data_IF_647390973600
#
_entry.id   IF_647390973600
#
_cell.length_a   1.000
_cell.length_b   1.000
_cell.length_c   1.000
_cell.angle_alpha   90.00
_cell.angle_beta   90.00
_cell.angle_gamma   90.00
#
_symmetry.space_group_name_H-M   'P 1'
#
loop_
_entity.id
_entity.type
_entity.pdbx_description
1 polymer ?
#
# COMPACT_ATOMS: atom_id res chain seq x y z
N UNK A 1 -53.51 -6.25 42.16
CA UNK A 1 -51.70 -6.26 41.45
C UNK A 1 -50.99 -7.66 41.95
N UNK A 2 -51.66 -8.67 41.83
CA UNK A 2 -50.93 -10.39 41.86
C UNK A 2 -50.47 -10.34 40.42
N UNK A 3 -51.00 -9.20 39.01
CA UNK A 3 -50.81 -9.49 37.68
C UNK A 3 -49.81 -8.42 36.91
N UNK A 4 -49.66 -7.46 37.93
CA UNK A 4 -48.55 -6.47 37.85
C UNK A 4 -47.30 -7.16 38.10
N UNK A 5 -47.10 -7.60 39.16
CA UNK A 5 -45.72 -7.89 39.75
C UNK A 5 -45.73 -9.54 38.67
N UNK A 6 -46.52 -10.19 37.93
CA UNK A 6 -45.80 -11.52 36.88
C UNK A 6 -45.30 -10.47 35.89
N UNK A 7 -45.89 -9.46 35.37
CA UNK A 7 -45.82 -8.45 34.32
C UNK A 7 -44.12 -7.88 34.46
N UNK A 8 -43.93 -7.52 35.50
CA UNK A 8 -42.82 -6.68 36.03
C UNK A 8 -41.40 -8.12 35.91
N UNK A 9 -41.37 -9.22 36.66
CA UNK A 9 -40.67 -10.82 36.86
C UNK A 9 -40.52 -11.44 35.01
N UNK A 10 -41.36 -10.90 34.01
CA UNK A 10 -41.17 -10.94 32.47
C UNK A 10 -40.43 -10.46 32.00
N UNK A 11 -40.55 -8.88 32.43
CA UNK A 11 -39.68 -7.32 31.70
C UNK A 11 -37.81 -8.15 32.52
N UNK A 12 -37.82 -8.46 33.53
CA UNK A 12 -36.38 -8.34 33.96
C UNK A 12 -35.95 -9.93 33.46
N UNK A 13 -36.79 -10.65 33.00
CA UNK A 13 -35.84 -11.85 32.12
C UNK A 13 -35.86 -11.57 30.91
N UNK A 14 -36.03 -10.83 30.15
CA UNK A 14 -35.49 -10.38 28.86
C UNK A 14 -34.25 -9.21 28.43
N UNK A 15 -33.61 -8.73 29.70
CA UNK A 15 -32.59 -8.62 29.71
C UNK A 15 -31.28 -10.00 29.53
N UNK A 16 -31.66 -10.45 28.60
CA UNK A 16 -29.90 -11.10 27.95
C UNK A 16 -29.28 -10.14 27.90
N UNK A 17 -28.04 -10.59 28.61
CA UNK A 17 -26.78 -10.08 28.74
C UNK A 17 -26.24 -10.29 27.23
N UNK A 18 -26.53 -9.55 26.25
CA UNK A 18 -25.68 -9.99 25.08
C UNK A 18 -23.93 -10.38 25.66
N UNK A 19 -23.49 -11.48 25.92
CA UNK A 19 -21.87 -11.49 25.44
C UNK A 19 -21.35 -10.45 24.54
N UNK A 20 -20.17 -9.69 24.83
CA UNK A 20 -20.27 -8.82 23.63
C UNK A 20 -18.68 -9.39 23.51
N UNK A 21 -18.80 -10.56 22.36
CA UNK A 21 -17.66 -11.40 21.96
C UNK A 21 -16.28 -10.41 21.88
N UNK A 22 -15.16 -10.43 22.42
CA UNK A 22 -14.27 -9.73 22.40
C UNK A 22 -13.69 -9.98 20.52
N UNK A 23 -13.74 -9.28 20.14
CA UNK A 23 -13.39 -9.53 18.49
C UNK A 23 -11.93 -8.53 18.21
N UNK A 24 -11.04 -9.46 18.34
CA UNK A 24 -9.53 -9.03 17.98
C UNK A 24 -9.65 -7.82 17.04
N UNK A 25 -10.40 -7.76 15.86
CA UNK A 25 -10.03 -6.61 14.59
C UNK A 25 -11.91 -6.20 14.69
N UNK A 26 -11.96 -4.88 14.23
CA UNK A 26 -12.47 -4.27 13.92
C UNK A 26 -13.01 -3.76 12.86
N UNK A 27 -13.66 -3.06 12.45
CA UNK A 27 -13.85 -2.79 10.96
C UNK A 27 -14.33 -1.18 11.02
N UNK A 28 -13.46 -0.32 10.58
CA UNK A 28 -13.70 1.23 10.86
C UNK A 28 -14.14 1.77 9.48
N UNK A 29 -14.54 2.41 9.86
CA UNK A 29 -15.09 3.28 8.24
C UNK A 29 -15.08 4.45 7.87
N UNK A 30 -14.66 4.95 6.81
CA UNK A 30 -13.78 5.69 5.96
C UNK A 30 -14.18 6.87 6.41
N UNK A 31 -15.75 7.27 7.38
CA UNK A 31 -15.84 8.73 7.91
C UNK A 31 -15.16 8.69 9.04
N UNK A 32 -14.99 7.55 10.05
CA UNK A 32 -13.95 7.70 11.06
C UNK A 32 -12.46 7.34 10.97
N UNK A 33 -11.65 6.96 9.60
CA UNK A 33 -10.50 6.80 9.49
C UNK A 33 -9.93 7.93 8.84
N UNK A 34 -10.87 8.35 7.91
CA UNK A 34 -10.84 9.40 6.52
C UNK A 34 -9.78 8.72 5.09
N UNK A 35 -9.98 7.29 5.54
CA UNK A 35 -9.43 6.80 4.61
C UNK A 35 -10.63 6.05 3.28
N UNK A 36 -10.61 7.00 2.02
CA UNK A 36 -11.59 6.66 1.59
C UNK A 36 -11.14 6.03 -0.15
N UNK A 37 -9.47 6.12 0.17
CA UNK A 37 -9.12 4.84 -0.73
C UNK A 37 -9.63 3.77 -1.43
N UNK A 38 -9.78 3.59 -2.30
CA UNK A 38 -10.30 2.10 -3.46
C UNK A 38 -9.57 1.81 -4.81
N UNK A 39 -8.83 0.79 -4.55
CA UNK A 39 -8.22 0.22 -5.91
C UNK A 39 -9.42 -0.02 -6.83
N UNK A 40 -9.78 0.26 -7.66
CA UNK A 40 -11.40 0.39 -8.88
C UNK A 40 -10.74 -0.02 -9.59
N UNK A 41 -11.32 -1.20 -10.62
CA UNK A 41 -11.05 -2.08 -11.80
C UNK A 41 -12.26 -1.59 -12.87
N UNK A 42 -11.67 -0.83 -13.79
CA UNK A 42 -12.74 -0.70 -14.89
C UNK A 42 -12.41 -1.52 -15.85
N UNK A 43 -13.39 -2.55 -16.63
CA UNK A 43 -13.75 -3.54 -17.70
C UNK A 43 -13.72 -2.44 -18.91
N UNK A 44 -12.51 -2.94 -19.79
CA UNK A 44 -12.20 -2.78 -20.95
C UNK A 44 -12.18 -3.53 -21.80
N UNK A 45 -12.56 -3.77 -23.16
CA UNK A 45 -12.54 -4.62 -23.83
C UNK A 45 -11.22 -4.99 -24.45
N UNK A 46 -9.99 -4.18 -24.62
CA UNK A 46 -8.94 -4.54 -24.92
C UNK A 46 -8.14 -4.55 -23.50
N UNK A 47 -8.32 -4.56 -22.07
CA UNK A 47 -7.52 -4.32 -21.35
C UNK A 47 -8.47 -4.88 -19.92
N UNK A 48 -8.63 -6.33 -19.62
CA UNK A 48 -9.29 -7.18 -19.03
C UNK A 48 -8.34 -8.58 -18.70
N UNK A 49 -9.50 -9.46 -17.92
CA UNK A 49 -8.68 -10.21 -17.23
C UNK A 49 -8.16 -11.07 -18.48
N UNK A 50 -9.29 -11.01 -19.58
CA UNK A 50 -8.61 -12.16 -20.78
C UNK A 50 -7.11 -11.96 -21.59
N UNK A 51 -7.29 -10.21 -21.69
CA UNK A 51 -5.60 -9.95 -22.14
C UNK A 51 -4.80 -9.31 -21.28
N UNK A 52 -4.77 -9.04 -19.96
CA UNK A 52 -4.13 -9.08 -18.89
C UNK A 52 -3.65 -10.00 -17.47
N UNK A 53 -3.38 -11.19 -17.49
CA UNK A 53 -3.14 -12.34 -16.60
C UNK A 53 -3.84 -11.66 -15.20
N UNK A 54 -2.65 -10.37 -15.02
CA UNK A 54 -2.69 -10.29 -13.62
C UNK A 54 -3.83 -9.40 -13.10
N UNK A 55 -4.67 -9.15 -13.89
CA UNK A 55 -5.84 -7.95 -13.68
C UNK A 55 -6.34 -8.13 -12.60
N UNK A 56 -6.79 -9.10 -11.56
CA UNK A 56 -7.04 -9.22 -10.49
C UNK A 56 -5.98 -9.25 -9.04
N UNK A 57 -4.97 -9.15 -9.82
CA UNK A 57 -3.82 -9.43 -8.56
C UNK A 57 -3.88 -8.10 -7.27
N UNK A 58 -4.91 -6.88 -7.40
CA UNK A 58 -4.71 -5.99 -6.73
C UNK A 58 -3.71 -4.97 -6.55
N UNK A 59 -3.54 -4.15 -5.52
CA UNK A 59 -2.41 -3.53 -5.14
C UNK A 59 -1.77 -4.00 -4.24
N UNK A 60 -0.74 -2.75 -3.71
CA UNK A 60 0.25 -3.16 -2.19
C UNK A 60 -0.32 -2.18 -1.21
N UNK A 61 0.04 -2.35 0.34
CA UNK A 61 0.13 -1.50 1.33
C UNK A 61 1.32 -1.09 1.84
N UNK A 62 1.75 -0.26 1.76
CA UNK A 62 3.01 -0.07 2.87
C UNK A 62 2.83 0.71 3.90
N UNK A 63 3.25 0.67 5.48
CA UNK A 63 3.30 0.81 6.40
C UNK A 63 4.85 1.34 6.70
N UNK A 64 4.99 2.25 7.43
CA UNK A 64 5.94 3.31 8.08
C UNK A 64 5.28 4.92 8.41
N UNK A 65 6.47 5.37 9.29
CA UNK A 65 6.84 6.83 10.12
C UNK A 65 7.15 7.21 8.70
N UNK A 66 7.12 8.40 7.61
CA UNK A 66 7.63 8.81 6.64
C UNK A 66 8.20 9.91 7.55
N UNK A 67 7.60 10.16 8.71
CA UNK A 67 7.71 11.99 9.28
C UNK A 67 8.39 11.87 10.98
N UNK A 68 8.96 10.45 11.13
CA UNK A 68 9.29 10.30 12.32
C UNK A 68 9.01 10.70 13.86
N UNK A 69 7.03 11.16 13.32
CA UNK A 69 6.33 11.26 14.77
C UNK A 69 6.26 10.01 15.49
N UNK A 70 6.29 9.03 15.52
CA UNK A 70 5.61 7.72 16.20
C UNK A 70 5.00 7.12 15.06
N UNK A 71 4.33 7.20 14.59
CA UNK A 71 2.42 6.90 13.80
C UNK A 71 3.63 6.54 12.68
N UNK A 72 2.40 5.47 12.34
CA UNK A 72 2.53 4.73 11.07
C UNK A 72 1.53 5.54 10.10
N UNK A 73 2.13 5.68 9.42
CA UNK A 73 1.54 6.45 7.73
C UNK A 73 1.34 5.04 6.93
N UNK A 74 0.28 5.30 5.82
CA UNK A 74 -0.43 4.31 5.00
C UNK A 74 0.09 4.82 3.60
N UNK A 75 0.94 3.83 2.71
CA UNK A 75 0.67 4.15 1.23
C UNK A 75 0.25 3.00 0.64
N UNK A 76 -0.81 3.42 -0.23
CA UNK A 76 -1.49 2.43 -1.30
C UNK A 76 -1.31 2.36 -2.38
N UNK A 77 -0.87 1.50 -3.13
CA UNK A 77 -0.31 0.85 -4.83
C UNK A 77 -1.79 0.79 -5.15
N UNK A 78 -2.50 1.52 -6.40
CA UNK A 78 -3.36 1.57 -7.71
C UNK A 78 -3.06 1.04 -8.64
N UNK A 79 -3.88 -0.09 -9.31
CA UNK A 79 -3.65 -0.39 -10.79
C UNK A 79 -4.34 0.91 -11.88
N UNK A 80 -5.03 1.29 -11.83
CA UNK A 80 -5.86 2.39 -12.93
C UNK A 80 -5.86 3.34 -12.16
N UNK A 81 -5.68 4.15 -11.26
CA UNK A 81 -5.63 5.26 -10.77
C UNK A 81 -4.34 5.86 -9.90
N UNK A 82 -3.86 6.47 -9.26
CA UNK A 82 -3.11 7.44 -8.83
C UNK A 82 -3.24 6.62 -6.99
N UNK A 83 -1.80 6.27 -6.95
CA UNK A 83 -1.59 5.96 -5.54
C UNK A 83 -1.99 6.63 -4.39
N UNK A 84 -1.88 6.21 -3.17
CA UNK A 84 -2.19 7.20 -1.86
C UNK A 84 -1.71 7.28 -0.81
N UNK A 85 -0.96 8.34 -0.24
CA UNK A 85 -0.40 8.29 0.65
C UNK A 85 -1.22 9.05 1.97
N UNK A 86 -1.48 8.39 3.21
CA UNK A 86 -2.16 9.10 3.91
C UNK A 86 -1.62 9.22 5.33
N UNK A 87 -1.31 10.35 6.04
CA UNK A 87 -0.64 10.44 7.07
C UNK A 87 -1.44 10.64 8.31
N UNK A 88 -0.64 9.43 9.15
CA UNK A 88 -1.42 9.44 10.80
C UNK A 88 -1.50 10.73 11.28
N UNK A 89 -2.92 11.14 11.77
CA UNK A 89 -2.83 11.97 12.98
C UNK A 89 -3.24 11.71 14.19
N UNK A 90 -2.80 10.17 14.56
CA UNK A 90 -3.28 9.59 15.97
C UNK A 90 -4.88 9.20 15.82
N UNK A 91 -5.25 8.01 16.55
CA UNK A 91 -6.78 8.16 16.97
C UNK A 91 -7.05 7.40 15.47
N UNK A 92 -6.53 6.44 14.93
CA UNK A 92 -6.90 6.21 13.64
C UNK A 92 -7.83 6.99 12.73
N UNK A 93 -7.17 8.15 13.05
CA UNK A 93 -7.44 9.48 12.12
C UNK A 93 -6.52 9.67 11.29
N UNK A 94 -6.23 9.59 9.43
CA UNK A 94 -5.59 9.82 8.73
C UNK A 94 -5.99 10.88 7.40
N UNK A 95 -5.21 11.31 7.13
CA UNK A 95 -5.21 12.73 6.14
C UNK A 95 -4.52 12.30 4.94
N UNK A 96 -5.39 12.27 3.60
CA UNK A 96 -4.50 12.41 1.83
C UNK A 96 -3.97 13.30 1.81
N UNK A 97 -2.20 13.07 1.96
CA UNK A 97 -1.18 14.25 1.32
C UNK A 97 -0.75 13.76 -0.10
N UNK A 98 -1.25 13.04 -0.29
CA UNK A 98 -0.73 12.36 -2.05
C UNK A 98 -0.25 13.30 -2.89
N UNK A 99 -1.11 14.55 -3.16
CA UNK A 99 -0.54 15.71 -3.95
C UNK A 99 0.19 16.26 -3.15
N UNK A 100 0.41 16.94 -2.18
CA UNK A 100 1.40 17.59 -1.35
C UNK A 100 2.77 17.03 -1.14
N UNK A 101 2.93 15.62 -1.33
CA UNK A 101 3.58 14.63 -1.23
C UNK A 101 4.77 14.24 -2.52
N UNK A 102 4.14 14.70 -3.46
CA UNK A 102 3.68 14.16 -4.79
C UNK A 102 4.40 12.94 -5.21
N UNK A 103 3.65 12.03 -4.26
CA UNK A 103 3.46 10.16 -4.94
C UNK A 103 2.50 9.60 -5.17
N UNK A 104 2.00 10.55 -5.97
CA UNK A 104 0.53 9.26 -7.05
C UNK A 104 1.02 8.33 -7.93
N UNK A 105 2.01 8.88 -8.26
CA UNK A 105 2.76 7.76 -9.07
C UNK A 105 2.11 8.27 -10.61
N UNK A 106 3.02 8.24 -11.80
CA UNK A 106 2.71 7.97 -13.43
C UNK A 106 2.69 7.06 -13.93
N UNK A 107 3.26 5.89 -13.41
CA UNK A 107 3.55 4.39 -13.95
C UNK A 107 1.96 4.12 -13.75
N UNK A 108 2.00 3.28 -14.90
CA UNK A 108 0.99 2.06 -14.79
C UNK A 108 0.90 1.22 -14.57
N UNK A 109 -0.12 0.46 -13.91
CA UNK A 109 -0.33 -1.00 -12.99
C UNK A 109 0.56 -1.22 -11.84
N UNK A 110 0.45 -0.08 -10.71
CA UNK A 110 1.17 -0.39 -9.33
C UNK A 110 0.85 -1.39 -8.82
N UNK A 111 1.82 -1.99 -8.39
CA UNK A 111 1.68 -3.57 -7.88
C UNK A 111 2.10 -3.45 -6.29
N UNK A 112 3.39 -3.64 -5.93
CA UNK A 112 3.83 -3.88 -4.81
C UNK A 112 4.56 -2.21 -4.20
N UNK A 113 4.51 -2.28 -3.06
CA UNK A 113 5.30 -0.94 -2.09
C UNK A 113 6.08 -1.02 -1.50
N UNK A 114 7.53 -0.86 -1.29
CA UNK A 114 8.48 -1.02 -0.11
C UNK A 114 8.81 0.16 0.42
N UNK A 115 9.17 0.44 1.65
CA UNK A 115 9.12 1.45 2.44
C UNK A 115 10.57 1.02 3.27
N UNK A 116 11.76 1.80 3.07
CA UNK A 116 13.06 1.65 3.33
C UNK A 116 13.65 3.66 3.24
N UNK A 117 14.60 3.17 4.36
CA UNK A 117 15.07 4.30 3.92
C UNK A 117 17.00 4.05 3.07
N UNK A 118 16.71 4.48 2.21
CA UNK A 118 17.11 4.10 0.92
C UNK A 118 18.66 4.79 0.91
N UNK A 119 18.55 5.90 1.40
CA UNK A 119 19.68 6.70 1.18
C UNK A 119 20.82 7.18 2.31
N UNK A 120 19.93 6.28 3.88
CA UNK A 120 20.63 6.41 4.98
C UNK A 120 20.56 8.07 5.35
N UNK A 121 18.97 8.53 5.20
CA UNK A 121 19.21 10.04 6.08
C UNK A 121 18.36 9.76 7.07
N UNK A 122 17.61 8.97 7.39
CA UNK A 122 17.29 8.49 8.60
C UNK A 122 15.26 9.08 7.93
N UNK A 123 15.12 8.87 7.14
CA UNK A 123 13.85 8.96 6.41
C UNK A 123 13.40 8.00 5.75
N UNK A 124 11.84 7.45 5.79
CA UNK A 124 11.48 6.62 5.05
C UNK A 124 11.26 7.01 3.54
N UNK A 125 11.64 6.34 2.24
CA UNK A 125 11.47 6.47 1.08
C UNK A 125 10.63 5.47 0.71
N UNK A 126 9.84 5.60 -0.88
CA UNK A 126 8.81 4.99 -1.04
C UNK A 126 8.94 4.39 -2.09
N UNK A 127 9.37 3.06 -2.58
CA UNK A 127 9.69 2.48 -3.61
C UNK A 127 8.46 1.51 -4.05
N UNK A 128 7.88 1.91 -5.65
CA UNK A 128 6.78 1.40 -6.20
C UNK A 128 7.22 0.75 -7.35
N UNK A 129 6.76 -0.55 -6.78
CA UNK A 129 6.74 -1.96 -8.39
C UNK A 129 5.77 -1.60 -9.79
N UNK A 130 6.22 -1.37 -10.69
CA UNK A 130 4.87 -0.92 -11.64
C UNK A 130 5.19 -2.42 -12.22
N UNK A 131 3.73 -2.58 -13.06
CA UNK A 131 3.55 -3.65 -14.34
C UNK A 131 3.08 -3.28 -15.42
N UNK A 132 3.14 -2.27 -15.77
CA UNK A 132 2.94 -1.55 -16.58
C UNK A 132 1.04 -1.78 -17.49
N UNK A 133 0.79 -1.24 -19.12
CA UNK A 133 -0.47 -1.77 -19.25
C UNK A 133 -0.24 -2.71 -20.54
N UNK A 134 -1.40 -3.22 -20.78
CA UNK A 134 -1.54 -4.39 -22.08
C UNK A 134 -0.31 -4.04 -22.87
N UNK A 135 0.34 -2.95 -23.35
CA UNK A 135 1.31 -2.53 -24.40
C UNK A 135 2.36 -2.95 -23.97
N UNK A 136 2.52 -2.90 -22.70
CA UNK A 136 4.04 -3.41 -22.14
C UNK A 136 4.44 -2.12 -22.13
N UNK A 137 4.16 -0.93 -21.94
CA UNK A 137 5.03 0.19 -21.93
C UNK A 137 4.47 1.01 -20.59
N UNK A 138 5.28 2.11 -20.14
CA UNK A 138 5.26 3.27 -19.06
C UNK A 138 4.82 1.80 -17.74
N UNK A 139 5.91 0.78 -17.56
CA UNK A 139 6.08 0.19 -16.24
C UNK A 139 7.56 0.28 -15.51
N UNK A 140 7.92 1.25 -15.71
CA UNK A 140 9.19 1.78 -14.97
C UNK A 140 8.54 1.71 -14.10
N UNK A 141 9.85 1.14 -12.89
CA UNK A 141 9.14 1.30 -11.10
C UNK A 141 10.02 2.67 -10.67
N UNK A 142 9.07 3.16 -9.70
CA UNK A 142 9.70 4.72 -9.31
C UNK A 142 10.14 4.90 -8.12
N UNK A 143 10.72 5.20 -7.66
CA UNK A 143 11.42 5.34 -5.98
C UNK A 143 11.38 7.08 -5.99
N UNK A 144 10.64 7.14 -4.50
CA UNK A 144 10.12 8.38 -3.87
C UNK A 144 11.27 9.06 -2.82
N UNK A 145 12.27 9.28 -3.17
CA UNK A 145 13.46 9.97 -1.71
C UNK A 145 12.53 11.08 -1.05
N UNK A 146 12.44 10.48 0.30
CA UNK A 146 12.21 11.70 1.07
C UNK A 146 12.50 12.62 1.25
N UNK A 147 11.94 14.16 1.35
CA UNK A 147 12.38 15.50 1.64
C UNK A 147 12.80 15.98 2.93
N UNK A 148 12.34 14.89 3.79
CA UNK A 148 12.60 15.21 5.30
C UNK A 148 11.10 16.41 5.39
N UNK A 149 10.03 16.60 4.69
CA UNK A 149 9.18 17.63 4.76
C UNK A 149 8.07 17.28 4.32
N UNK A 150 7.55 16.17 4.31
CA UNK A 150 6.42 15.72 4.22
C UNK A 150 6.14 15.61 2.36
N UNK A 151 6.95 15.99 1.52
CA UNK A 151 7.54 16.05 0.12
C UNK A 151 8.71 15.24 -0.59
N UNK A 152 8.44 14.50 -1.88
CA UNK A 152 8.64 13.13 -1.98
C UNK A 152 9.58 13.79 -3.38
N UNK A 153 11.06 13.16 -3.80
CA UNK A 153 11.65 13.42 -5.38
C UNK A 153 12.01 12.06 -5.76
N UNK A 154 11.37 12.16 -7.10
CA UNK A 154 11.25 10.28 -7.89
C UNK A 154 12.65 10.52 -8.58
N UNK A 155 13.45 9.68 -8.05
CA UNK A 155 14.83 9.02 -8.51
C UNK A 155 15.08 8.27 -8.80
N UNK A 156 14.24 7.13 -9.04
CA UNK A 156 14.58 5.73 -9.38
C UNK A 156 15.61 5.48 -10.56
N UNK A 157 16.41 6.39 -12.00
CA UNK A 157 16.24 6.02 -12.49
C UNK A 157 17.96 7.06 -12.28
N UNK A 158 18.29 7.72 -11.20
CA UNK A 158 19.39 7.88 -10.53
C UNK A 158 19.87 6.86 -9.59
N UNK A 159 18.98 6.15 -9.55
CA UNK A 159 19.37 5.04 -8.39
C UNK A 159 19.36 3.66 -9.19
N UNK A 160 19.24 3.89 -10.49
CA UNK A 160 19.53 2.55 -11.41
C UNK A 160 18.37 1.51 -10.86
N UNK A 161 17.21 1.58 -10.29
CA UNK A 161 16.11 1.03 -9.58
C UNK A 161 14.78 1.84 -10.88
N UNK A 162 15.01 1.64 -11.98
CA UNK A 162 13.82 2.11 -12.79
C UNK A 162 13.63 1.03 -13.82
N UNK A 163 13.39 0.07 -13.08
CA UNK A 163 13.51 -1.60 -13.56
C UNK A 163 12.22 -1.73 -14.55
N UNK A 164 12.26 -2.07 -15.80
CA UNK A 164 10.97 -1.92 -17.03
C UNK A 164 9.98 -3.66 -17.45
N UNK A 165 10.58 -4.06 -16.01
CA UNK A 165 9.98 -5.54 -16.04
C UNK A 165 8.48 -5.67 -15.52
N UNK A 166 7.94 -6.84 -15.21
CA UNK A 166 6.70 -6.73 -14.93
C UNK A 166 6.66 -6.80 -13.44
N UNK A 167 6.71 -6.10 -12.56
CA UNK A 167 7.51 -5.87 -10.97
C UNK A 167 6.40 -6.26 -10.22
N UNK A 168 6.38 -7.00 -9.50
CA UNK A 168 5.18 -7.64 -8.31
C UNK A 168 5.72 -6.36 -6.94
N UNK A 169 7.02 -6.66 -6.18
CA UNK A 169 7.52 -6.75 -5.00
C UNK A 169 8.83 -6.19 -5.07
N UNK A 170 9.54 -5.47 -4.28
CA UNK A 170 11.20 -5.39 -3.58
C UNK A 170 11.19 -5.58 -2.56
N UNK A 171 12.11 -5.89 -2.24
CA UNK A 171 12.88 -6.18 -0.69
C UNK A 171 14.14 -5.63 -0.68
N UNK A 172 14.18 -4.64 0.32
CA UNK A 172 15.59 -3.83 0.69
C UNK A 172 16.06 -4.34 1.68
N UNK A 173 17.61 -4.42 2.20
CA UNK A 173 18.19 -5.24 2.83
C UNK A 173 20.01 -5.41 2.17
N UNK A 174 20.49 -5.51 3.53
CA UNK A 174 22.09 -5.53 3.35
C UNK A 174 22.48 -6.82 3.59
N UNK A 175 22.47 -7.43 2.25
CA UNK A 175 22.62 -9.20 2.00
C UNK A 175 24.43 -9.23 2.33
N UNK A 176 25.46 -8.22 1.98
CA UNK A 176 26.76 -8.41 2.30
C UNK A 176 27.08 -7.94 3.02
N UNK A 177 26.38 -6.79 4.27
CA UNK A 177 26.47 -7.05 5.41
C UNK A 177 27.92 -5.60 4.94
N UNK A 178 28.11 -4.98 3.80
CA UNK A 178 28.67 -3.29 3.92
C UNK A 178 28.03 -1.83 4.43
N UNK A 179 26.69 -2.34 4.74
CA UNK A 179 25.98 -0.75 5.51
C UNK A 179 25.42 -0.37 4.64
N UNK A 180 25.38 -0.72 3.64
CA UNK A 180 23.65 0.10 2.10
C UNK A 180 23.07 -1.14 2.45
N UNK A 181 21.89 -0.54 1.66
CA UNK A 181 21.13 -1.60 1.28
C UNK A 181 20.87 -2.46 -0.39
N UNK A 182 20.60 -3.56 0.12
CA UNK A 182 20.60 -4.01 -1.38
C UNK A 182 18.90 -4.33 -2.34
N UNK A 183 18.93 -4.12 -3.23
CA UNK A 183 17.50 -4.27 -3.67
C UNK A 183 17.33 -5.76 -4.63
N UNK A 184 15.81 -6.85 -3.84
CA UNK A 184 15.57 -7.63 -4.14
C UNK A 184 14.90 -7.22 -4.92
N UNK A 185 14.45 -7.70 -6.61
CA UNK A 185 13.02 -7.16 -7.13
C UNK A 185 12.55 -8.70 -7.57
N UNK A 186 11.11 -8.85 -7.59
CA UNK A 186 10.67 -9.78 -7.92
C UNK A 186 10.01 -9.15 -9.35
N UNK A 187 9.53 -9.89 -10.25
CA UNK A 187 9.43 -9.74 -11.52
C UNK A 187 8.77 -10.97 -12.05
N UNK A 188 7.60 -10.47 -12.85
CA UNK A 188 6.49 -11.69 -13.04
C UNK A 188 6.81 -11.73 -14.74
N UNK A 189 6.59 -12.79 -15.03
CA UNK A 189 7.14 -13.32 -16.50
C UNK A 189 4.91 -12.87 -16.84
N UNK A 190 5.37 -12.22 -18.34
CA UNK A 190 3.76 -12.32 -19.15
C UNK A 190 3.48 -13.88 -19.71
N UNK A 191 4.93 -14.63 -20.15
CA UNK A 191 4.60 -15.58 -20.68
C UNK A 191 4.88 -16.92 -20.16
N UNK A 192 4.38 -16.88 -18.37
CA UNK A 192 4.75 -18.09 -17.66
C UNK A 192 6.26 -19.04 -17.70
N UNK A 193 6.71 -17.79 -16.60
CA UNK A 193 8.43 -18.21 -15.89
C UNK A 193 8.68 -16.51 -14.96
N UNK A 194 9.50 -17.36 -14.04
CA UNK A 194 9.81 -16.53 -12.66
C UNK A 194 10.98 -16.15 -13.20
N UNK A 195 11.24 -14.72 -13.65
CA UNK A 195 12.62 -14.45 -13.41
C UNK A 195 13.11 -13.36 -12.58
N UNK A 196 14.35 -13.99 -11.79
CA UNK A 196 14.68 -13.16 -10.46
C UNK A 196 15.70 -12.53 -10.92
N UNK A 197 15.91 -11.15 -10.70
CA UNK A 197 16.87 -10.07 -11.28
C UNK A 197 17.45 -9.35 -10.01
N UNK A 198 18.93 -9.63 -9.36
CA UNK A 198 19.15 -9.34 -8.53
C UNK A 198 20.16 -8.37 -9.31
N UNK A 199 19.74 -6.93 -8.73
CA UNK A 199 20.01 -5.40 -8.82
C UNK A 199 21.68 -5.05 -7.97
N UNK A 200 22.06 -5.96 -7.65
CA UNK A 200 23.62 -5.48 -7.06
C UNK A 200 24.62 -4.81 -8.08
N UNK A 201 24.77 -3.59 -7.01
CA UNK A 201 26.09 -2.82 -7.70
C UNK A 201 27.21 -2.86 -7.59
N UNK A 202 27.72 -4.15 -8.45
CA UNK A 202 29.47 -4.33 -8.42
C UNK A 202 30.65 -2.72 -7.98
#
# INVERSE_FOLDING_TARGET
MRNLSLVFIVFILLSSCSKTELKLFERLSSYETGISFKNNLSFKEDFNIFTYRNYYNGGGVGLGDINNDGLLDIYFTSNLNENKLYLNKGNFQFEDITKLAGVGGEKSWSTGVSLADINADGFLDIYVSNSGDIKGDNKQNELFINNGDLTFTEMANEYGLDDKGYSTHAAFFDFDRDGDLDCYLLNNSYKGGFRITSIGKD
#
